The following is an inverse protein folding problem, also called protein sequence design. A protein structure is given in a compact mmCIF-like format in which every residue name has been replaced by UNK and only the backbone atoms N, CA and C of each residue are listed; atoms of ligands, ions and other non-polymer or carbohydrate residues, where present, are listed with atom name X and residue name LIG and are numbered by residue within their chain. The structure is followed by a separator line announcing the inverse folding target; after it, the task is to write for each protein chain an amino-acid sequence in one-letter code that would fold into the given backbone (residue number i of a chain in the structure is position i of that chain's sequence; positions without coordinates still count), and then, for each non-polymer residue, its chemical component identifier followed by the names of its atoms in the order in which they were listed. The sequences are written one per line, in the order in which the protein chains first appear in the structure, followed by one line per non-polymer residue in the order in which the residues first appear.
data_IF_005499761053
#
_entry.id   IF_005499761053
#
_cell.length_a   1.000
_cell.length_b   1.000
_cell.length_c   1.000
_cell.angle_alpha   90.00
_cell.angle_beta   90.00
_cell.angle_gamma   90.00
#
_symmetry.space_group_name_H-M   'P 1'
#
loop_
_entity.id
_entity.type
_entity.pdbx_description
1 polymer ?
#
# COMPACT_ATOMS: atom_id res chain seq x y z
N UNK A 1 -15.47 12.88 30.57
CA UNK A 1 -14.97 11.56 30.76
C UNK A 1 -15.50 10.67 29.96
N UNK A 2 -14.41 10.49 28.86
CA UNK A 2 -15.71 9.80 27.94
C UNK A 2 -16.12 8.14 27.10
N UNK A 3 -16.93 8.40 27.28
CA UNK A 3 -17.88 7.12 27.72
C UNK A 3 -17.63 5.39 26.85
N UNK A 4 -17.16 5.66 26.19
CA UNK A 4 -16.60 4.04 25.33
C UNK A 4 -14.89 4.17 24.80
N UNK A 5 -14.17 3.49 26.10
CA UNK A 5 -12.94 2.78 25.63
C UNK A 5 -12.57 2.48 24.38
N UNK A 6 -13.37 1.63 23.68
CA UNK A 6 -12.98 1.16 22.01
C UNK A 6 -13.12 2.45 21.24
N UNK A 7 -13.71 3.46 21.67
CA UNK A 7 -13.72 4.45 20.47
C UNK A 7 -12.27 5.63 20.48
N UNK A 8 -12.35 5.26 21.80
CA UNK A 8 -11.21 6.34 21.93
C UNK A 8 -9.63 5.61 22.04
N UNK A 9 -9.35 4.45 21.92
CA UNK A 9 -8.10 3.70 21.08
C UNK A 9 -8.08 4.10 19.54
N UNK A 10 -9.29 3.56 19.24
CA UNK A 10 -9.15 3.87 17.59
C UNK A 10 -8.59 5.20 16.80
N UNK A 11 -9.62 6.67 18.05
CA UNK A 11 -9.50 7.76 17.70
C UNK A 11 -8.20 7.67 18.21
N UNK A 12 -7.25 7.90 18.85
CA UNK A 12 -6.20 7.77 19.54
C UNK A 12 -5.35 6.97 18.39
N UNK A 13 -5.43 6.08 17.86
CA UNK A 13 -4.23 5.15 16.83
C UNK A 13 -4.28 5.99 15.45
N UNK A 14 -5.54 6.70 14.95
CA UNK A 14 -5.69 7.82 13.76
C UNK A 14 -5.31 9.10 14.16
N UNK A 15 -5.49 9.48 15.03
CA UNK A 15 -5.09 11.05 15.80
C UNK A 15 -3.16 10.74 15.50
N UNK A 16 -2.11 9.77 16.37
CA UNK A 16 -0.95 9.13 16.19
C UNK A 16 -0.51 9.38 14.88
N UNK A 17 -1.09 8.54 13.81
CA UNK A 17 -0.84 8.20 12.68
C UNK A 17 -0.31 9.52 11.53
N UNK A 18 -1.58 10.49 12.18
CA UNK A 18 -1.99 11.63 11.63
C UNK A 18 -0.93 12.79 11.68
N UNK A 19 -0.70 12.86 13.39
CA UNK A 19 0.75 13.76 13.58
C UNK A 19 2.10 13.03 13.30
N UNK A 20 2.31 11.69 13.21
CA UNK A 20 3.50 11.24 12.22
C UNK A 20 4.03 11.21 10.94
N UNK A 21 2.80 11.59 9.97
CA UNK A 21 2.85 11.60 9.13
C UNK A 21 2.51 12.92 8.18
N UNK A 22 2.28 13.72 9.21
CA UNK A 22 2.20 15.52 8.98
C UNK A 22 3.81 16.24 9.29
N UNK A 23 4.22 15.85 10.08
CA UNK A 23 5.35 16.05 10.73
C UNK A 23 6.23 15.71 9.74
N UNK A 24 6.53 14.13 9.34
CA UNK A 24 7.44 13.56 7.86
C UNK A 24 7.32 14.90 6.44
N UNK A 25 6.29 15.06 6.09
CA UNK A 25 5.58 15.66 4.98
C UNK A 25 6.16 17.36 5.52
N UNK A 26 6.20 18.09 6.90
CA UNK A 26 6.54 19.34 6.94
C UNK A 26 8.53 19.38 7.43
N UNK A 27 8.89 18.44 7.77
CA UNK A 27 10.38 18.09 7.36
C UNK A 27 10.69 17.83 6.08
N UNK A 28 10.20 17.34 5.13
CA UNK A 28 10.33 17.08 4.07
C UNK A 28 11.16 15.83 3.50
N UNK A 29 10.84 14.73 4.79
CA UNK A 29 11.23 13.92 4.35
C UNK A 29 10.48 12.74 3.50
N UNK A 30 9.42 13.02 3.93
CA UNK A 30 8.27 12.46 2.93
C UNK A 30 7.74 13.72 1.76
N UNK A 31 7.02 12.82 0.58
CA UNK A 31 6.13 13.75 -0.18
C UNK A 31 4.73 13.06 -0.24
N UNK A 32 3.72 13.28 0.19
CA UNK A 32 2.28 12.91 -0.11
C UNK A 32 2.05 13.09 -1.42
N UNK A 33 1.80 11.83 -2.59
CA UNK A 33 1.24 12.18 -3.54
C UNK A 33 -0.47 10.80 -3.77
N UNK A 34 -0.97 11.44 -4.45
CA UNK A 34 -2.11 10.39 -4.91
C UNK A 34 -1.97 9.42 -5.58
N UNK A 35 -2.13 8.42 -5.39
CA UNK A 35 -2.05 6.98 -6.28
C UNK A 35 -3.00 6.49 -6.38
N UNK A 36 -4.05 6.04 -7.60
CA UNK A 36 -4.47 5.28 -8.14
C UNK A 36 -4.77 3.83 -7.45
N UNK A 37 -5.80 3.27 -7.14
CA UNK A 37 -5.48 1.64 -6.65
C UNK A 37 -5.02 0.92 -7.94
N UNK A 38 -5.17 1.03 -9.06
CA UNK A 38 -4.63 0.42 -10.62
C UNK A 38 -3.31 0.92 -10.22
N UNK A 39 -2.68 1.97 -9.56
CA UNK A 39 -0.69 2.22 -9.86
C UNK A 39 -0.40 1.93 -8.68
N UNK A 40 -1.08 1.62 -7.57
CA UNK A 40 -0.67 0.88 -6.20
C UNK A 40 0.27 -0.10 -6.10
N UNK A 41 1.20 -0.29 -7.44
CA UNK A 41 2.00 -1.92 -7.12
C UNK A 41 2.29 -2.29 -5.81
N UNK A 42 2.07 -1.80 -4.73
CA UNK A 42 2.61 -2.03 -3.33
C UNK A 42 1.68 -3.09 -2.34
N UNK A 43 0.59 -3.14 -3.23
CA UNK A 43 -0.17 -3.74 -2.74
C UNK A 43 0.04 -5.20 -3.12
N UNK A 44 0.51 -5.39 -4.17
CA UNK A 44 1.13 -6.77 -4.36
C UNK A 44 1.58 -7.71 -3.15
N UNK A 45 2.21 -6.67 -2.26
CA UNK A 45 3.28 -7.22 -0.70
C UNK A 45 2.12 -7.23 0.28
N UNK A 46 1.01 -6.74 0.10
CA UNK A 46 -0.17 -6.21 1.18
C UNK A 46 -1.03 -7.10 1.11
N UNK A 47 -1.76 -7.06 0.08
CA UNK A 47 -3.13 -8.01 0.04
C UNK A 47 -3.10 -9.12 -0.58
N UNK A 48 -4.16 -9.85 -0.33
CA UNK A 48 -4.65 -10.60 -1.06
C UNK A 48 -5.58 -10.17 -1.97
N UNK A 49 -5.27 -10.09 -3.28
CA UNK A 49 -5.43 -9.53 -4.37
C UNK A 49 -6.00 -10.46 -5.70
N UNK A 50 -7.52 -10.47 -6.37
CA UNK A 50 -7.67 -10.73 -7.49
C UNK A 50 -6.56 -11.31 -8.84
N UNK A 51 -6.95 -12.59 -9.26
CA UNK A 51 -5.81 -12.81 -9.70
C UNK A 51 -5.41 -11.77 -11.27
N UNK A 52 -6.33 -11.51 -11.99
CA UNK A 52 -6.31 -10.38 -12.74
C UNK A 52 -5.48 -9.20 -12.36
N UNK A 53 -5.77 -8.43 -11.26
CA UNK A 53 -5.14 -7.61 -10.32
C UNK A 53 -3.59 -8.06 -10.45
N UNK A 54 -3.04 -9.26 -9.50
CA UNK A 54 -1.95 -9.86 -9.23
C UNK A 54 -1.14 -10.00 -10.63
N UNK A 55 -1.58 -10.82 -11.72
CA UNK A 55 -0.82 -10.59 -13.11
C UNK A 55 -0.66 -9.27 -13.21
N UNK A 56 -1.48 -7.78 -13.27
CA UNK A 56 -0.81 -6.91 -13.78
C UNK A 56 0.16 -6.07 -12.89
N UNK A 57 0.30 -6.62 -11.52
CA UNK A 57 1.28 -5.49 -10.75
C UNK A 57 2.77 -6.62 -11.11
N UNK A 58 2.76 -8.04 -10.59
CA UNK A 58 3.41 -9.06 -11.48
C UNK A 58 4.54 -8.68 -12.42
N UNK A 59 3.79 -8.06 -13.36
CA UNK A 59 4.19 -7.71 -14.51
C UNK A 59 4.60 -6.22 -14.52
N UNK A 60 4.01 -5.49 -14.04
CA UNK A 60 4.90 -4.09 -13.79
C UNK A 60 5.89 -3.99 -12.59
N UNK A 61 6.35 -5.16 -12.13
CA UNK A 61 7.84 -5.48 -10.85
C UNK A 61 8.59 -6.15 -11.51
N UNK A 62 7.76 -6.36 -13.49
CA UNK A 62 9.27 -7.10 -14.50
C UNK A 62 9.45 -8.66 -14.15
N UNK A 63 8.41 -9.31 -13.37
CA UNK A 63 8.40 -10.92 -13.14
C UNK A 63 7.64 -11.39 -14.23
N UNK A 64 8.28 -11.91 -14.95
CA UNK A 64 7.83 -12.55 -16.41
C UNK A 64 7.48 -14.14 -16.66
N UNK A 65 6.48 -14.46 -17.03
CA UNK A 65 6.55 -16.21 -17.37
C UNK A 65 7.90 -16.19 -18.66
N UNK A 66 8.82 -16.99 -18.31
CA UNK A 66 9.48 -17.75 -19.52
C UNK A 66 9.40 -18.69 -20.09
N UNK A 67 8.64 -18.94 -21.28
CA UNK A 67 8.61 -19.91 -22.19
C UNK A 67 9.51 -20.28 -22.92
N UNK A 68 10.77 -21.43 -21.98
CA UNK A 68 11.54 -22.47 -22.98
C UNK A 68 11.02 -22.28 -23.73
N UNK A 69 11.38 -22.25 -24.91
CA UNK A 69 11.49 -23.24 -26.67
C UNK A 69 12.19 -23.77 -26.16
N UNK A 70 12.50 -25.25 -26.35
CA UNK A 70 12.74 -26.49 -26.50
C UNK A 70 13.26 -26.50 -28.27
N UNK A 71 14.22 -26.14 -28.31
CA UNK A 71 14.81 -26.10 -30.02
C UNK A 71 14.63 -27.71 -29.87
N UNK A 72 13.94 -28.49 -30.65
CA UNK A 72 14.22 -29.54 -31.48
C UNK A 72 15.57 -29.64 -32.30
#
# INVERSE_FOLDING_TARGET
MTKNPVHHSRTKHIAIKYHFIREAETTKEIKMEYCKTEEQVADIFTKALPRARYKQFRTMIGVREICIKEEC
#
